data_IF_133270098905
#
_entry.id   IF_133270098905
#
_cell.length_a   1.000
_cell.length_b   1.000
_cell.length_c   1.000
_cell.angle_alpha   90.00
_cell.angle_beta   90.00
_cell.angle_gamma   90.00
#
_symmetry.space_group_name_H-M   'P 1'
#
loop_
_entity.id
_entity.type
_entity.pdbx_description
1 polymer ?
#
# COMPACT_ATOMS: atom_id res chain seq x y z
N UNK A 1 4.52 -29.62 -4.77
CA UNK A 1 4.07 -29.69 -6.65
C UNK A 1 5.84 -29.50 -7.16
N UNK A 2 6.21 -30.09 -7.40
CA UNK A 2 7.55 -30.07 -8.54
C UNK A 2 7.81 -29.27 -9.01
N UNK A 3 8.92 -28.14 -9.51
CA UNK A 3 9.19 -27.63 -10.73
C UNK A 3 9.42 -28.20 -11.69
N UNK A 4 8.39 -28.11 -12.66
CA UNK A 4 8.77 -28.25 -14.43
C UNK A 4 10.03 -27.84 -14.67
N UNK A 5 10.94 -28.87 -15.69
CA UNK A 5 12.02 -28.29 -16.26
C UNK A 5 11.91 -27.34 -17.15
N UNK A 6 11.21 -26.76 -18.26
CA UNK A 6 10.96 -25.51 -17.94
C UNK A 6 10.23 -24.20 -17.64
N UNK A 7 9.94 -24.64 -16.76
CA UNK A 7 9.92 -23.39 -15.77
C UNK A 7 11.17 -23.04 -14.71
N UNK A 8 11.85 -24.37 -14.56
CA UNK A 8 13.44 -24.02 -14.25
C UNK A 8 14.39 -23.06 -15.08
N UNK A 9 14.41 -23.61 -16.64
CA UNK A 9 14.74 -22.87 -17.74
C UNK A 9 14.66 -20.96 -17.65
N UNK A 10 12.75 -21.29 -17.59
CA UNK A 10 12.52 -19.77 -17.65
C UNK A 10 12.72 -19.03 -16.39
N UNK A 11 12.69 -19.43 -15.14
CA UNK A 11 13.81 -18.92 -14.10
C UNK A 11 15.28 -17.95 -14.20
N UNK A 12 16.11 -19.34 -15.04
CA UNK A 12 17.37 -19.31 -14.73
C UNK A 12 17.82 -18.06 -16.08
N UNK A 13 17.13 -18.22 -16.96
CA UNK A 13 17.24 -17.56 -18.08
C UNK A 13 16.75 -15.72 -17.44
N UNK A 14 15.33 -15.72 -16.69
CA UNK A 14 15.76 -13.96 -16.10
C UNK A 14 16.39 -13.92 -15.31
N UNK A 15 17.17 -14.55 -14.36
CA UNK A 15 18.10 -14.39 -13.66
C UNK A 15 19.66 -14.23 -14.59
N UNK A 16 20.10 -14.58 -15.30
CA UNK A 16 20.87 -14.63 -16.47
C UNK A 16 20.61 -13.29 -16.78
N UNK A 17 19.44 -12.75 -17.64
CA UNK A 17 19.10 -11.47 -18.25
C UNK A 17 19.15 -10.18 -17.54
N UNK A 18 19.07 -10.62 -16.17
CA UNK A 18 19.10 -9.29 -14.98
C UNK A 18 20.54 -9.41 -14.72
N UNK A 19 21.20 -10.27 -14.82
CA UNK A 19 22.56 -10.16 -13.91
C UNK A 19 23.89 -9.30 -14.65
N UNK A 20 23.44 -9.21 -15.76
CA UNK A 20 24.32 -8.54 -16.84
C UNK A 20 24.19 -6.76 -16.87
N UNK A 21 25.40 -6.19 -17.27
CA UNK A 21 25.48 -4.86 -17.43
C UNK A 21 24.73 -4.18 -17.72
N UNK A 22 23.38 -4.32 -18.45
CA UNK A 22 22.29 -3.97 -19.53
C UNK A 22 21.70 -2.63 -18.62
N UNK A 23 21.57 -3.05 -16.88
CA UNK A 23 20.50 -2.66 -16.57
C UNK A 23 21.76 -2.18 -15.15
N UNK A 24 22.92 -2.16 -14.95
CA UNK A 24 23.87 -1.61 -14.00
C UNK A 24 23.98 -0.44 -13.91
N UNK A 25 24.55 0.68 -12.57
CA UNK A 25 24.57 1.77 -13.22
C UNK A 25 24.27 2.81 -13.27
N UNK A 26 22.50 2.68 -13.22
CA UNK A 26 21.47 3.68 -14.02
C UNK A 26 21.17 4.17 -12.69
N UNK A 27 21.28 5.91 -12.83
CA UNK A 27 20.63 6.53 -11.45
C UNK A 27 19.14 6.86 -11.56
N UNK A 28 18.47 6.33 -12.64
CA UNK A 28 16.79 7.05 -12.83
C UNK A 28 16.06 5.44 -12.82
N UNK A 29 16.54 4.31 -12.50
CA UNK A 29 16.03 2.96 -12.87
C UNK A 29 16.66 1.69 -11.98
N UNK A 30 16.10 1.10 -11.23
CA UNK A 30 16.72 -0.08 -10.84
C UNK A 30 16.13 -1.58 -11.19
N UNK A 31 16.46 -3.03 -11.75
CA UNK A 31 16.34 -3.99 -11.82
C UNK A 31 16.55 -5.04 -10.77
N UNK A 32 15.23 -5.64 -10.01
CA UNK A 32 15.74 -6.45 -9.35
C UNK A 32 14.63 -7.68 -9.10
N UNK A 33 15.09 -8.68 -9.32
CA UNK A 33 14.04 -9.84 -9.08
C UNK A 33 13.70 -9.94 -7.94
N UNK A 34 12.35 -10.52 -7.24
CA UNK A 34 12.11 -10.93 -6.09
C UNK A 34 11.34 -12.29 -6.11
N UNK A 35 12.29 -13.59 -5.86
CA UNK A 35 12.09 -14.81 -5.64
C UNK A 35 10.96 -15.52 -5.36
N UNK A 36 10.18 -14.64 -4.19
CA UNK A 36 9.35 -15.08 -3.47
C UNK A 36 8.23 -15.98 -4.11
N UNK A 37 8.15 -16.38 -5.11
CA UNK A 37 7.77 -17.76 -5.80
C UNK A 37 8.30 -18.85 -6.11
N UNK A 38 9.73 -18.42 -6.10
CA UNK A 38 10.75 -19.99 -7.06
C UNK A 38 10.34 -20.89 -6.16
N UNK A 39 9.55 -21.59 -4.69
CA UNK A 39 9.79 -22.33 -3.94
C UNK A 39 8.07 -22.59 -3.00
N UNK A 40 7.52 -21.56 -3.56
CA UNK A 40 5.99 -21.62 -3.19
C UNK A 40 5.48 -22.84 -2.98
N UNK A 41 5.13 -23.00 -1.69
CA UNK A 41 4.46 -24.26 -0.72
C UNK A 41 3.49 -24.70 -0.85
N UNK A 42 2.59 -24.70 -1.84
CA UNK A 42 1.42 -25.09 -1.85
C UNK A 42 0.92 -26.50 -1.35
N UNK A 43 0.40 -26.30 0.26
CA UNK A 43 0.36 -28.07 0.26
C UNK A 43 -0.43 -29.19 -0.06
N UNK A 44 0.24 -30.45 -0.68
CA UNK A 44 -0.66 -31.36 -1.21
C UNK A 44 -1.90 -31.63 -0.67
N UNK A 45 -1.65 -32.11 0.30
CA UNK A 45 -2.50 -32.42 1.41
C UNK A 45 -3.88 -31.39 2.30
N UNK A 46 -5.13 -31.31 1.59
CA UNK A 46 -5.91 -30.19 2.29
C UNK A 46 -5.59 -28.45 1.56
N UNK A 47 -5.17 -28.47 0.25
CA UNK A 47 -5.33 -27.50 -0.55
C UNK A 47 -6.76 -26.88 0.04
N UNK A 48 -6.37 -25.48 0.73
CA UNK A 48 -7.51 -24.79 0.94
C UNK A 48 -7.76 -23.94 -0.57
N UNK A 49 -8.92 -24.68 -1.37
CA UNK A 49 -9.69 -23.91 -2.36
C UNK A 49 -9.77 -22.48 -2.26
N UNK A 50 -9.49 -21.90 -1.44
CA UNK A 50 -10.36 -20.42 -1.21
C UNK A 50 -8.47 -20.08 -1.93
N UNK A 51 -7.43 -19.91 -2.11
CA UNK A 51 -6.48 -19.62 -2.77
C UNK A 51 -6.64 -19.78 -4.37
N UNK A 52 -7.99 -20.10 -4.55
CA UNK A 52 -7.90 -20.37 -6.15
C UNK A 52 -9.57 -19.84 -6.61
N UNK A 53 -9.39 -19.20 -7.80
CA UNK A 53 -10.75 -18.77 -8.14
C UNK A 53 -11.96 -20.17 -8.51
N UNK A 54 -12.72 -19.93 -9.01
CA UNK A 54 -13.69 -20.60 -9.19
C UNK A 54 -13.62 -21.83 -10.75
N UNK A 55 -12.50 -21.42 -11.21
CA UNK A 55 -11.83 -22.41 -12.23
C UNK A 55 -10.64 -22.97 -11.94
N UNK A 56 -10.55 -23.33 -10.40
CA UNK A 56 -9.51 -23.63 -10.22
C UNK A 56 -7.70 -23.74 -10.52
N UNK A 57 -7.78 -22.67 -11.39
CA UNK A 57 -6.49 -22.44 -11.62
C UNK A 57 -6.14 -20.95 -11.59
N UNK A 58 -6.65 -19.86 -11.87
CA UNK A 58 -6.48 -18.74 -11.68
C UNK A 58 -6.28 -18.06 -9.62
N UNK A 59 -5.33 -17.40 -9.42
CA UNK A 59 -5.33 -17.39 -8.11
C UNK A 59 -6.11 -15.93 -7.70
N UNK A 60 -7.34 -16.50 -6.47
CA UNK A 60 -8.25 -15.63 -5.92
C UNK A 60 -7.64 -14.54 -5.52
N UNK A 61 -8.52 -13.37 -4.61
CA UNK A 61 -7.74 -12.13 -4.28
C UNK A 61 -7.22 -12.65 -2.88
N UNK A 62 -7.28 -13.74 -2.46
CA UNK A 62 -6.78 -14.53 -0.98
C UNK A 62 -5.48 -14.27 -1.42
N UNK A 63 -5.21 -15.59 -2.29
CA UNK A 63 -3.53 -15.78 -2.84
C UNK A 63 -3.10 -14.36 -3.55
N UNK A 64 -3.80 -13.65 -4.21
CA UNK A 64 -2.92 -12.43 -4.44
C UNK A 64 -2.85 -11.53 -3.22
N UNK A 65 -3.37 -11.40 -2.42
CA UNK A 65 -3.13 -10.58 -1.14
C UNK A 65 -1.84 -11.21 -0.86
N UNK A 66 -1.50 -12.54 -0.11
CA UNK A 66 -0.22 -13.15 0.18
C UNK A 66 0.66 -12.97 -0.65
N UNK A 67 0.51 -12.96 -1.92
CA UNK A 67 1.58 -13.05 -2.91
C UNK A 67 2.08 -11.33 -3.02
N UNK A 68 0.94 -10.32 -2.64
CA UNK A 68 1.54 -8.97 -2.38
C UNK A 68 2.68 -8.67 -1.25
N UNK A 69 2.10 -8.91 0.08
CA UNK A 69 2.62 -9.50 1.03
C UNK A 69 4.02 -9.70 0.84
N UNK A 70 4.23 -11.11 0.20
CA UNK A 70 5.55 -11.51 0.15
C UNK A 70 6.67 -10.89 -1.03
N UNK A 71 6.09 -10.10 -1.75
CA UNK A 71 6.72 -9.13 -3.22
C UNK A 71 7.06 -8.14 -1.89
N UNK A 72 6.14 -7.46 -0.94
CA UNK A 72 6.51 -6.19 -0.34
C UNK A 72 7.87 -6.63 0.70
N UNK A 73 7.60 -7.58 1.38
CA UNK A 73 8.75 -8.18 2.21
C UNK A 73 9.71 -8.32 1.71
N UNK A 74 9.95 -8.71 0.32
CA UNK A 74 10.66 -9.31 -0.10
C UNK A 74 11.72 -7.66 -1.15
N UNK A 75 11.01 -6.85 -1.05
CA UNK A 75 11.90 -5.64 -1.49
C UNK A 75 12.35 -5.02 -0.33
N UNK A 76 12.41 -5.21 0.74
CA UNK A 76 12.50 -5.14 2.22
C UNK A 76 13.86 -5.93 2.58
N UNK A 77 14.37 -6.81 1.56
CA UNK A 77 15.10 -7.73 2.00
C UNK A 77 16.68 -7.22 1.26
N UNK A 78 17.99 -7.19 1.43
CA UNK A 78 18.67 -6.87 0.56
C UNK A 78 18.93 -7.91 -0.66
N UNK A 79 19.39 -7.84 -1.80
CA UNK A 79 19.53 -8.53 -3.05
C UNK A 79 20.23 -9.44 -2.59
N UNK A 80 20.01 -11.05 -3.12
CA UNK A 80 21.40 -12.25 -2.28
C UNK A 80 20.92 -12.57 -1.70
N UNK A 81 20.16 -12.35 -0.58
CA UNK A 81 19.08 -12.62 1.05
C UNK A 81 18.11 -12.34 0.71
N UNK A 82 17.15 -12.75 -0.34
CA UNK A 82 15.71 -12.40 -0.56
C UNK A 82 15.15 -13.98 -0.36
N UNK A 83 13.81 -13.62 0.43
CA UNK A 83 13.09 -15.11 0.34
C UNK A 83 12.75 -15.43 -0.41
N UNK A 84 13.01 -16.74 -1.08
CA UNK A 84 12.51 -17.45 -2.30
C UNK A 84 11.28 -18.11 -2.39
N UNK A 85 10.51 -18.31 -1.21
CA UNK A 85 9.10 -18.65 -1.06
C UNK A 85 7.77 -17.88 -0.71
N UNK A 86 6.82 -18.51 -0.63
CA UNK A 86 5.76 -18.39 -0.23
C UNK A 86 5.25 -18.63 0.56
N UNK A 87 4.87 -17.56 2.08
CA UNK A 87 3.66 -18.29 3.23
C UNK A 87 2.34 -18.06 3.02
N UNK A 88 1.70 -18.97 2.03
CA UNK A 88 -0.13 -18.92 2.31
C UNK A 88 -0.62 -18.80 3.40
N UNK A 89 0.03 -18.33 4.22
CA UNK A 89 -1.27 -18.27 5.40
C UNK A 89 -1.44 -16.67 5.76
N UNK A 90 -2.82 -17.08 5.70
CA UNK A 90 -3.77 -15.52 6.09
C UNK A 90 -3.29 -14.63 7.39
N UNK A 91 -2.29 -14.54 7.79
CA UNK A 91 -1.87 -13.39 8.98
C UNK A 91 -1.13 -12.24 8.32
N UNK A 92 -1.99 -11.04 8.62
CA UNK A 92 -1.41 -9.93 8.18
C UNK A 92 -0.63 -9.20 9.20
N UNK A 93 0.01 -10.02 9.95
CA UNK A 93 1.28 -9.82 11.37
C UNK A 93 2.59 -9.93 10.27
N UNK A 94 2.46 -10.66 9.39
CA UNK A 94 3.73 -11.23 8.86
C UNK A 94 4.81 -9.58 7.78
N UNK A 95 3.40 -8.57 7.30
CA UNK A 95 3.83 -7.43 6.81
C UNK A 95 5.30 -6.36 7.54
N UNK A 96 6.22 -7.05 6.77
CA UNK A 96 7.44 -6.08 7.35
C UNK A 96 7.33 -4.87 7.55
N UNK A 97 7.65 -3.95 8.16
CA UNK A 97 7.89 -2.69 8.27
C UNK A 97 9.27 -2.13 8.12
N UNK A 98 9.38 -1.18 7.15
CA UNK A 98 10.60 -0.50 7.18
C UNK A 98 11.40 0.08 8.50
N UNK A 99 12.78 -0.12 8.62
CA UNK A 99 13.63 0.20 9.62
C UNK A 99 14.04 1.49 9.75
N UNK A 100 14.50 1.83 10.65
CA UNK A 100 15.22 3.34 10.11
C UNK A 100 17.16 2.75 10.26
N UNK A 101 17.30 1.49 10.09
CA UNK A 101 18.26 1.24 9.74
C UNK A 101 18.50 0.78 8.33
N UNK A 102 17.15 0.70 7.77
CA UNK A 102 17.24 0.25 6.43
C UNK A 102 16.02 1.10 5.57
N UNK A 103 16.02 2.18 5.30
CA UNK A 103 14.45 2.94 5.23
C UNK A 103 13.88 2.90 3.74
N UNK A 104 15.18 2.35 2.55
CA UNK A 104 15.00 2.37 1.17
C UNK A 104 14.39 1.14 1.28
N UNK A 105 13.78 0.78 -0.22
CA UNK A 105 14.05 -0.51 -1.12
C UNK A 105 14.94 -0.73 -1.20
N UNK A 106 15.88 -2.34 -1.10
CA UNK A 106 16.60 -2.86 -1.58
C UNK A 106 16.61 -2.80 -3.13
N UNK A 107 17.83 -2.30 -3.72
CA UNK A 107 18.38 -2.51 -4.94
C UNK A 107 19.99 -3.02 -4.68
N UNK A 108 19.98 -3.63 -5.87
CA UNK A 108 21.86 -3.91 -6.49
C UNK A 108 22.84 -3.17 -5.58
N UNK A 109 22.27 -1.78 -5.50
CA UNK A 109 23.50 -0.61 -5.18
C UNK A 109 23.60 -0.44 -3.80
N UNK A 110 22.03 -0.48 -3.14
CA UNK A 110 22.07 -0.51 -1.19
C UNK A 110 22.34 -1.84 -0.71
N UNK A 111 22.47 -3.16 -1.44
CA UNK A 111 22.25 -4.16 -0.96
C UNK A 111 23.86 -4.78 -0.65
N UNK A 112 24.53 -4.33 -0.92
CA UNK A 112 26.08 -4.55 -0.20
C UNK A 112 26.10 -4.14 1.08
N UNK A 113 27.44 -4.96 1.82
CA UNK A 113 27.40 -4.31 3.26
C UNK A 113 28.20 -3.00 2.86
N UNK A 114 27.96 -2.01 3.56
CA UNK A 114 29.03 -0.83 3.32
C UNK A 114 29.90 -1.25 4.11
N UNK A 115 30.62 -0.88 3.83
CA UNK A 115 32.32 -1.11 4.09
C UNK A 115 32.23 -0.50 5.26
N UNK A 116 33.08 -1.35 6.21
CA UNK A 116 33.25 -0.76 7.41
C UNK A 116 33.30 0.56 7.59
N UNK A 117 33.24 1.83 7.80
CA UNK A 117 33.53 3.06 8.35
C UNK A 117 34.36 3.05 9.21
N UNK A 118 35.87 2.97 8.61
CA UNK A 118 36.63 2.91 9.41
C UNK A 118 37.47 3.95 9.40
N UNK A 119 36.62 5.27 10.34
CA UNK A 119 37.13 6.25 10.29
C UNK A 119 37.62 5.96 11.66
N UNK A 120 39.21 5.47 11.04
CA UNK A 120 40.28 5.87 12.14
C UNK A 120 40.60 7.31 12.43
N UNK A 121 39.51 7.72 13.74
CA UNK A 121 40.18 8.97 13.44
C UNK A 121 40.73 8.72 15.20
N UNK A 122 42.31 8.78 15.20
CA UNK A 122 42.86 8.62 16.36
C UNK A 122 43.13 10.02 17.43
N UNK A 123 41.65 9.95 18.31
CA UNK A 123 41.49 10.87 19.75
C UNK A 123 40.30 11.88 19.44
N UNK A 124 39.40 10.73 19.81
CA UNK A 124 38.38 11.83 20.93
C UNK A 124 37.88 10.63 22.13
N UNK A 125 37.94 10.67 23.16
CA UNK A 125 37.75 10.35 24.18
C UNK A 125 36.76 11.38 24.66
N UNK A 126 35.08 10.91 24.70
CA UNK A 126 34.04 11.52 25.25
C UNK A 126 33.03 10.75 25.18
N UNK A 127 32.98 10.27 26.43
CA UNK A 127 32.11 9.71 27.19
C UNK A 127 30.41 9.94 26.51
N UNK A 128 29.79 9.15 26.45
CA UNK A 128 28.53 9.17 25.68
C UNK A 128 27.46 8.39 27.13
N UNK A 129 27.05 9.32 28.22
CA UNK A 129 25.68 9.31 29.13
C UNK A 129 24.85 8.33 27.89
N UNK A 130 24.04 7.06 28.75
CA UNK A 130 22.63 6.69 28.50
C UNK A 130 21.78 7.54 28.77
N UNK A 131 20.95 8.59 28.33
CA UNK A 131 19.93 8.86 28.75
C UNK A 131 18.95 9.50 27.38
N UNK A 132 17.86 8.84 27.04
CA UNK A 132 16.64 9.94 26.18
C UNK A 132 16.61 9.08 25.47
N UNK A 133 15.00 7.99 25.03
CA UNK A 133 13.93 7.91 24.23
C UNK A 133 14.03 8.67 23.21
N UNK A 134 14.34 8.91 21.78
CA UNK A 134 13.66 9.50 20.93
C UNK A 134 13.24 8.47 19.90
N UNK A 135 11.60 8.05 20.13
CA UNK A 135 10.94 7.62 19.17
C UNK A 135 10.98 8.08 17.81
N UNK A 136 11.06 7.93 16.98
CA UNK A 136 11.26 8.37 15.56
C UNK A 136 9.63 8.79 15.38
N UNK A 137 8.65 9.70 15.30
CA UNK A 137 7.64 10.37 15.40
C UNK A 137 6.94 10.09 14.06
N UNK A 138 5.89 9.07 13.63
CA UNK A 138 5.54 9.18 12.35
C UNK A 138 4.79 9.97 12.60
N UNK A 139 4.79 10.65 10.96
CA UNK A 139 3.62 12.34 11.03
C UNK A 139 2.35 11.47 10.98
N UNK A 140 1.97 12.37 11.96
CA UNK A 140 0.69 11.57 13.04
C UNK A 140 -0.44 11.39 11.62
N UNK A 141 -0.91 10.09 11.91
CA UNK A 141 -3.19 9.82 10.89
C UNK A 141 -3.28 11.34 11.26
N UNK A 142 -4.01 12.01 10.08
CA UNK A 142 -5.59 12.39 10.29
C UNK A 142 -6.07 12.11 11.57
N UNK A 143 -6.62 12.95 12.46
CA UNK A 143 -7.03 12.09 13.50
C UNK A 143 -8.42 11.65 12.97
N UNK A 144 -8.94 10.32 13.40
CA UNK A 144 -10.13 10.14 12.78
C UNK A 144 -11.24 10.95 12.50
N UNK A 145 -11.46 11.81 13.93
CA UNK A 145 -12.27 12.50 13.98
C UNK A 145 -12.66 13.63 12.97
N UNK A 146 -11.80 13.58 11.76
CA UNK A 146 -11.31 14.83 11.27
C UNK A 146 -11.98 14.58 9.80
N UNK A 147 -12.56 13.15 9.13
CA UNK A 147 -13.27 12.92 8.02
C UNK A 147 -14.67 12.70 9.00
N UNK A 148 -14.73 12.46 10.05
CA UNK A 148 -16.27 12.37 10.62
C UNK A 148 -16.82 13.84 10.40
N UNK A 149 -15.91 14.74 11.06
CA UNK A 149 -16.34 16.10 11.00
C UNK A 149 -17.18 16.70 9.93
N UNK A 150 -15.94 16.73 8.82
CA UNK A 150 -16.23 17.40 7.67
C UNK A 150 -17.48 16.62 6.99
N UNK A 151 -17.47 15.20 7.13
CA UNK A 151 -19.10 14.64 6.94
C UNK A 151 -20.21 15.08 7.23
N UNK A 152 -20.03 15.46 9.19
CA UNK A 152 -21.65 16.14 9.69
C UNK A 152 -21.75 17.57 9.17
N UNK A 153 -20.41 18.54 8.76
CA UNK A 153 -20.46 19.52 8.45
C UNK A 153 -21.27 19.40 6.93
N UNK A 154 -20.65 18.81 6.39
CA UNK A 154 -21.41 19.13 4.91
C UNK A 154 -22.65 18.68 5.18
N UNK A 155 -23.36 17.61 5.07
CA UNK A 155 -24.53 17.03 5.71
C UNK A 155 -25.55 18.02 6.34
N UNK A 156 -25.42 19.35 7.14
CA UNK A 156 -25.74 19.85 7.84
C UNK A 156 -26.18 21.26 6.49
N UNK A 157 -24.80 21.55 5.87
CA UNK A 157 -25.24 22.64 4.80
C UNK A 157 -26.16 22.10 3.83
N UNK A 158 -25.91 20.83 3.52
CA UNK A 158 -27.11 20.33 2.48
C UNK A 158 -28.34 20.24 2.96
N UNK A 159 -28.41 20.34 4.28
CA UNK A 159 -29.91 20.23 4.74
C UNK A 159 -30.55 21.42 4.64
N UNK A 160 -29.49 22.50 5.05
CA UNK A 160 -30.07 24.55 5.44
C UNK A 160 -30.45 25.05 3.54
N UNK A 161 -29.27 23.83 2.76
CA UNK A 161 -29.75 24.38 1.47
C UNK A 161 -30.70 24.08 0.76
N UNK A 162 -31.56 23.15 1.16
CA UNK A 162 -32.73 22.41 0.84
C UNK A 162 -33.44 22.71 1.27
N UNK A 163 -33.32 23.22 2.47
CA UNK A 163 -35.00 24.04 3.63
C UNK A 163 -34.79 25.49 2.61
N UNK A 164 -33.46 25.80 2.59
CA UNK A 164 -33.39 27.46 2.07
C UNK A 164 -35.01 27.12 0.22
N UNK A 165 -34.46 26.15 -0.77
CA UNK A 165 -34.98 26.00 -1.75
C UNK A 165 -36.11 25.83 -1.57
N UNK A 166 -36.56 25.01 -0.80
CA UNK A 166 -38.01 24.76 -0.46
C UNK A 166 -38.85 25.57 -0.07
N UNK A 167 -38.00 26.31 0.99
CA UNK A 167 -38.89 27.79 1.36
C UNK A 167 -39.22 28.69 0.03
N UNK A 168 -38.24 29.14 -0.59
CA UNK A 168 -38.36 29.93 -1.35
C UNK A 168 -39.24 29.30 -2.55
N UNK A 169 -39.35 28.13 -2.88
CA UNK A 169 -40.23 27.46 -3.89
C UNK A 169 -41.67 27.89 -3.35
N UNK A 170 -42.33 27.51 -1.85
CA UNK A 170 -43.46 27.18 -1.16
C UNK A 170 -43.25 28.69 -1.90
N UNK A 171 -43.00 30.20 -1.13
CA UNK A 171 -43.62 31.37 -1.33
C UNK A 171 -43.64 31.91 -2.61
N UNK A 172 -42.91 31.42 -3.59
CA UNK A 172 -43.41 31.83 -5.04
C UNK A 172 -44.62 30.93 -5.42
N UNK A 173 -45.26 29.64 -4.88
CA UNK A 173 -46.38 29.26 -4.75
C UNK A 173 -47.00 30.10 -4.14
N UNK A 174 -47.32 30.62 -3.38
CA UNK A 174 -47.90 31.14 -2.27
C UNK A 174 -48.15 32.55 -3.14
N UNK A 175 -47.50 33.22 -3.47
CA UNK A 175 -47.20 34.16 -4.05
C UNK A 175 -47.86 34.39 -5.39
N UNK A 176 -48.06 33.11 -5.83
CA UNK A 176 -48.26 32.85 -7.74
C UNK A 176 -50.17 32.57 -7.77
N UNK A 177 -50.62 31.84 -6.32
CA UNK A 177 -51.81 31.71 -6.03
C UNK A 177 -52.55 32.90 -5.56
N UNK A 178 -51.86 33.93 -4.77
CA UNK A 178 -52.36 34.87 -4.29
C UNK A 178 -53.08 35.83 -5.13
N UNK A 179 -51.80 36.09 -6.36
CA UNK A 179 -52.03 36.94 -7.61
C UNK A 179 -52.98 36.10 -8.29
N UNK A 180 -53.51 34.74 -8.74
CA UNK A 180 -54.66 34.17 -9.63
C UNK A 180 -55.38 34.34 -8.55
N UNK A 181 -56.06 34.48 -7.00
CA UNK A 181 -57.31 34.70 -6.72
C UNK A 181 -57.48 36.34 -6.96
N UNK A 182 -56.25 37.01 -7.08
CA UNK A 182 -56.53 38.79 -7.01
C UNK A 182 -56.94 39.14 -8.73
N UNK A 183 -56.66 38.33 -9.44
CA UNK A 183 -57.13 38.58 -10.83
C UNK A 183 -58.17 37.88 -11.01
N UNK A 184 -59.00 37.19 -10.38
CA UNK A 184 -60.16 36.56 -10.45
C UNK A 184 -61.05 37.07 -9.95
N UNK A 185 -60.74 38.32 -8.74
CA UNK A 185 -61.66 39.30 -8.03
C UNK A 185 -62.30 40.47 -9.05
N UNK A 186 -61.04 40.95 -10.05
CA UNK A 186 -60.84 41.97 -10.65
C UNK A 186 -61.40 42.03 -11.73
N UNK A 187 -61.67 40.86 -12.33
CA UNK A 187 -62.56 41.12 -13.88
C UNK A 187 -63.88 41.15 -13.52
N UNK A 188 -64.68 42.14 -13.85
CA UNK A 188 -65.51 42.00 -14.51
C UNK A 188 -65.08 43.70 -15.99
#
# INVERSE_FOLDING_TARGET
MTMNKRTLVFQTEIEYLISGDRYSGKEDFAVVLQPFFHYSFIPQTGVDTSFFSVDCFHLSERAHAEMAIALWNNMLEPVGRKQAYNNFTHDRAKIHCPSEASPFIFTKANSQAAPPKTTVDPGSITTSTVSGTILPKCSTPIAVWVPVVVGFVSLLAGIIICWLIMSAVQRKKSKKSAKAARNKETGF
#
